data_IF_736365953049
#
_entry.id   IF_736365953049
#
_cell.length_a   1.000
_cell.length_b   1.000
_cell.length_c   1.000
_cell.angle_alpha   90.00
_cell.angle_beta   90.00
_cell.angle_gamma   90.00
#
_symmetry.space_group_name_H-M   'P 1'
#
loop_
_entity.id
_entity.type
_entity.pdbx_description
1 polymer ?
#
# COMPACT_ATOMS: atom_id res chain seq x y z
N UNK A 1 -9.05 -2.77 -12.66
CA UNK A 1 -8.86 -1.84 -12.08
C UNK A 1 -7.82 -1.05 -11.27
N UNK A 2 -7.09 0.00 -11.78
CA UNK A 2 -6.09 0.77 -11.73
C UNK A 2 -6.08 1.79 -9.59
N UNK A 3 -5.61 1.57 -8.59
CA UNK A 3 -5.43 2.07 -8.06
C UNK A 3 -4.38 3.12 -7.46
N UNK A 4 -4.23 4.13 -7.21
CA UNK A 4 -3.25 4.56 -6.55
C UNK A 4 -3.49 4.65 -4.96
N UNK A 5 -2.15 4.34 -4.03
CA UNK A 5 -2.05 4.19 -3.14
C UNK A 5 -1.27 5.43 -2.55
N UNK A 6 -1.51 7.01 -2.59
CA UNK A 6 -0.78 7.93 -2.04
C UNK A 6 -0.38 7.96 -1.27
N UNK A 7 0.65 8.30 -0.84
CA UNK A 7 1.31 8.44 0.69
C UNK A 7 0.79 9.71 0.98
N UNK A 8 0.72 9.61 2.94
CA UNK A 8 0.56 11.33 3.18
C UNK A 8 1.62 12.02 3.54
N UNK A 9 1.93 12.99 3.83
CA UNK A 9 3.11 13.39 4.13
C UNK A 9 4.00 13.00 5.44
N UNK A 10 3.40 12.13 6.20
CA UNK A 10 3.73 11.78 7.57
C UNK A 10 3.93 10.19 6.63
N UNK A 11 3.55 9.52 5.61
CA UNK A 11 3.84 8.15 5.32
C UNK A 11 4.86 8.18 3.97
N UNK A 12 5.01 9.87 3.50
CA UNK A 12 6.57 9.19 2.84
C UNK A 12 7.62 9.20 3.85
N UNK A 13 6.93 10.41 4.75
CA UNK A 13 8.37 10.64 5.50
C UNK A 13 8.90 8.79 6.11
N UNK A 14 7.88 7.97 6.52
CA UNK A 14 8.00 6.65 7.32
C UNK A 14 8.87 5.73 5.98
N UNK A 15 8.33 5.75 4.66
CA UNK A 15 8.34 4.96 3.36
C UNK A 15 10.08 5.65 2.44
N UNK A 16 10.49 7.25 3.48
CA UNK A 16 11.98 6.86 2.76
C UNK A 16 12.68 6.33 3.71
N UNK A 17 12.85 5.62 4.52
CA UNK A 17 12.99 4.73 5.62
C UNK A 17 13.48 3.29 4.60
N UNK A 18 12.49 3.05 3.47
CA UNK A 18 12.76 1.92 2.80
C UNK A 18 13.34 2.03 1.38
N UNK A 19 13.70 1.15 0.66
CA UNK A 19 14.26 1.04 -0.58
C UNK A 19 12.78 0.37 -1.47
N UNK A 20 12.71 0.69 -3.20
CA UNK A 20 11.58 0.05 -3.58
C UNK A 20 11.20 -0.83 -3.21
N UNK A 21 12.65 -2.27 -3.78
CA UNK A 21 12.26 -3.12 -3.29
C UNK A 21 11.38 -4.25 -2.06
N UNK A 22 11.78 -3.33 -0.84
CA UNK A 22 11.42 -3.39 0.43
C UNK A 22 9.93 -2.91 0.24
N UNK A 23 9.73 -1.79 -0.11
CA UNK A 23 8.04 -1.65 -0.49
C UNK A 23 7.29 -2.43 -1.09
N UNK A 24 7.92 -2.56 -2.22
CA UNK A 24 6.79 -3.79 -3.26
C UNK A 24 7.07 -4.75 -2.13
N UNK A 25 7.42 -5.40 -2.00
CA UNK A 25 7.82 -6.83 -0.84
C UNK A 25 6.84 -6.63 0.49
N UNK A 26 6.99 -5.47 1.02
CA UNK A 26 6.18 -5.25 2.03
C UNK A 26 4.52 -4.93 1.77
N UNK A 27 4.46 -4.57 0.57
CA UNK A 27 2.85 -3.91 0.01
C UNK A 27 2.64 -5.53 -0.20
N UNK A 28 2.96 -5.95 -1.01
CA UNK A 28 3.05 -7.79 -1.57
C UNK A 28 2.73 -8.63 -0.85
N UNK A 29 3.17 -8.56 0.53
CA UNK A 29 2.81 -9.58 1.17
C UNK A 29 1.84 -9.18 2.42
N UNK A 30 1.67 -7.84 2.38
CA UNK A 30 0.59 -7.58 3.35
C UNK A 30 -1.06 -7.48 2.49
N UNK A 31 -1.03 -6.96 1.64
CA UNK A 31 -2.08 -7.36 0.37
C UNK A 31 -2.46 -8.62 0.13
N UNK A 32 -1.69 -9.45 -0.02
CA UNK A 32 -1.68 -11.00 -0.18
C UNK A 32 -2.71 -11.69 0.56
N UNK A 33 -1.96 -11.21 2.28
CA UNK A 33 -2.49 -11.54 3.03
C UNK A 33 -4.17 -11.21 3.47
N UNK A 34 -4.17 -10.24 3.21
CA UNK A 34 -4.81 -9.09 3.61
C UNK A 34 -6.73 -9.85 2.54
N UNK A 35 -5.82 -10.43 1.25
CA UNK A 35 -6.85 -10.51 -0.14
C UNK A 35 -7.11 -11.93 0.27
N UNK A 36 -6.68 -12.87 0.87
CA UNK A 36 -7.48 -14.15 2.23
C UNK A 36 -8.92 -13.79 2.82
N UNK A 37 -8.71 -12.74 3.30
CA UNK A 37 -9.61 -12.53 4.07
C UNK A 37 -10.78 -11.82 3.57
N UNK A 38 -10.70 -10.54 2.72
CA UNK A 38 -11.39 -10.16 2.23
C UNK A 38 -11.29 -11.08 0.30
N UNK A 39 -12.87 -11.12 -0.13
CA UNK A 39 -12.45 -11.88 -1.24
C UNK A 39 -12.30 -10.76 -2.69
N UNK A 40 -11.36 -10.47 -2.70
CA UNK A 40 -10.48 -9.94 -3.56
C UNK A 40 -9.10 -9.91 -4.37
N UNK A 41 -9.15 -9.89 -5.48
CA UNK A 41 -7.78 -10.30 -6.07
C UNK A 41 -6.97 -9.01 -6.37
N UNK A 42 -5.65 -8.28 -5.75
CA UNK A 42 -5.04 -7.61 -6.03
C UNK A 42 -3.57 -7.49 -6.24
N UNK A 43 -2.90 -6.33 -7.05
CA UNK A 43 -1.32 -7.00 -7.44
C UNK A 43 -0.47 -5.92 -7.13
N UNK A 44 0.75 -5.61 -7.18
CA UNK A 44 1.37 -4.52 -6.89
C UNK A 44 2.35 -5.13 -8.12
N UNK A 45 2.43 -4.69 -9.10
CA UNK A 45 3.23 -5.16 -10.62
C UNK A 45 4.65 -4.47 -10.45
N UNK A 46 5.65 -4.61 -10.77
CA UNK A 46 7.11 -4.10 -10.41
C UNK A 46 6.61 -2.96 -11.38
N UNK A 47 6.37 -2.87 -12.87
CA UNK A 47 6.24 -2.24 -13.33
C UNK A 47 6.00 -0.85 -13.80
N UNK A 48 5.05 -0.90 -12.73
CA UNK A 48 4.31 0.14 -12.52
C UNK A 48 4.87 0.76 -11.36
N UNK A 49 5.76 0.66 -10.73
CA UNK A 49 6.40 0.58 -9.23
C UNK A 49 7.80 0.63 -9.55
N UNK A 50 8.61 1.18 -10.73
CA UNK A 50 9.86 1.64 -10.63
C UNK A 50 10.40 2.48 -9.22
N UNK A 51 9.20 3.58 -9.72
CA UNK A 51 10.03 5.16 -9.05
C UNK A 51 8.93 5.26 -7.42
N UNK A 52 8.33 4.74 -6.57
CA UNK A 52 7.60 4.73 -5.54
C UNK A 52 8.12 5.36 -4.49
N UNK A 53 9.68 6.34 -4.51
CA UNK A 53 9.83 7.52 -3.56
C UNK A 53 9.56 8.35 -4.20
N UNK A 54 9.93 8.48 -5.05
CA UNK A 54 9.87 10.04 -5.83
C UNK A 54 8.27 9.97 -6.71
N UNK A 55 7.32 9.20 -6.71
CA UNK A 55 6.07 9.53 -6.87
C UNK A 55 5.52 9.51 -5.67
N UNK A 56 5.74 9.76 -4.80
CA UNK A 56 4.79 8.76 -3.32
C UNK A 56 3.69 8.05 -3.31
N UNK A 57 3.66 7.23 -4.59
CA UNK A 57 2.57 6.49 -4.68
C UNK A 57 2.75 4.96 -4.95
N UNK A 58 1.73 3.98 -4.32
CA UNK A 58 2.43 2.70 -4.56
C UNK A 58 0.50 2.51 -5.73
N UNK A 59 1.26 2.11 -6.92
CA UNK A 59 -0.04 1.63 -7.90
C UNK A 59 -0.25 0.39 -7.57
N UNK A 60 -1.41 -0.40 -7.33
CA UNK A 60 -2.05 -1.67 -7.61
C UNK A 60 -3.16 -1.43 -8.69
N UNK A 61 -3.16 -3.30 -8.92
CA UNK A 61 -4.21 -3.62 -10.19
C UNK A 61 -5.60 -4.50 -9.19
N UNK A 62 -6.52 -4.37 -9.76
CA UNK A 62 -7.57 -5.00 -9.12
C UNK A 62 -8.08 -5.42 -10.09
N UNK A 63 -8.64 -6.77 -9.93
CA UNK A 63 -9.09 -7.93 -10.87
C UNK A 63 -10.50 -8.62 -10.34
N UNK A 64 -10.80 -9.23 -9.57
CA UNK A 64 -11.90 -9.64 -9.04
C UNK A 64 -12.11 -8.94 -7.68
N UNK A 65 -13.08 -8.42 -7.36
CA UNK A 65 -13.45 -7.80 -6.19
C UNK A 65 -15.04 -7.72 -6.07
N UNK A 66 -14.84 -8.65 -4.80
CA UNK A 66 -16.28 -9.10 -4.10
C UNK A 66 -16.46 -8.80 -2.83
N UNK A 67 -15.73 -7.21 -2.57
CA UNK A 67 -15.91 -6.89 -1.29
C UNK A 67 -15.89 -5.56 -1.28
N UNK A 68 -16.29 -4.92 -0.06
CA UNK A 68 -15.82 -3.86 0.24
C UNK A 68 -14.82 -3.46 0.13
N UNK A 69 -14.05 -2.66 -0.77
CA UNK A 69 -13.14 -1.49 -1.51
C UNK A 69 -12.33 -1.09 0.20
N UNK A 70 -13.19 0.16 0.26
CA UNK A 70 -13.04 0.72 1.39
C UNK A 70 -12.57 0.19 2.52
N UNK A 71 -13.13 -0.87 2.91
CA UNK A 71 -12.69 -1.54 4.32
C UNK A 71 -11.52 -1.84 4.11
N UNK A 72 -11.13 -2.87 3.00
CA UNK A 72 -9.91 -3.71 2.69
C UNK A 72 -8.99 -2.81 2.89
N UNK A 73 -8.74 -1.11 2.22
CA UNK A 73 -7.64 -0.47 1.96
C UNK A 73 -7.65 0.19 3.25
N UNK A 74 -8.72 0.34 3.60
CA UNK A 74 -8.69 0.74 5.72
C UNK A 74 -7.59 0.21 6.31
N UNK A 75 -8.04 -1.07 6.31
CA UNK A 75 -7.49 -2.49 7.05
C UNK A 75 -5.96 -2.65 6.54
N UNK A 76 -5.45 -2.44 4.92
CA UNK A 76 -4.68 -2.56 4.66
C UNK A 76 -3.23 -1.37 5.24
N UNK A 77 -4.04 0.02 5.42
CA UNK A 77 -2.93 0.70 6.35
C UNK A 77 -2.77 0.73 7.39
N UNK A 78 -3.69 -0.13 8.55
CA UNK A 78 -3.29 -0.35 9.46
C UNK A 78 -2.16 -1.80 9.62
N UNK A 79 -2.22 -2.50 8.66
CA UNK A 79 -1.43 -3.62 8.52
C UNK A 79 -0.10 -2.97 8.24
N UNK A 80 0.08 -2.38 7.49
CA UNK A 80 1.26 -1.41 6.84
C UNK A 80 1.97 -0.43 7.56
N UNK A 81 1.04 -0.37 8.88
CA UNK A 81 1.56 0.83 9.54
C UNK A 81 2.56 -0.15 10.74
N UNK A 82 2.34 -1.03 11.08
CA UNK A 82 3.39 -2.16 11.53
C UNK A 82 4.48 -1.56 11.53
N UNK A 83 4.84 -2.54 9.88
CA UNK A 83 6.63 -2.19 9.87
C UNK A 83 7.25 -0.87 9.58
N UNK A 84 5.95 0.03 9.30
CA UNK A 84 6.56 1.43 8.91
C UNK A 84 7.12 2.22 10.24
N UNK A 85 6.15 1.77 11.41
CA UNK A 85 6.50 2.25 12.20
C UNK A 85 7.22 2.01 13.58
N UNK A 86 7.62 0.25 12.59
CA UNK A 86 8.87 0.14 13.63
C UNK A 86 10.15 0.12 13.05
N UNK A 87 10.38 0.58 11.91
CA UNK A 87 11.60 1.18 11.56
C UNK A 87 11.70 3.41 11.71
N UNK A 88 10.76 3.65 11.83
CA UNK A 88 10.29 4.95 11.83
C UNK A 88 10.51 5.50 13.15
N UNK A 89 10.93 4.39 14.30
CA UNK A 89 10.70 4.89 15.85
C UNK A 89 9.61 5.58 16.47
N UNK A 90 8.57 6.24 15.69
CA UNK A 90 7.81 7.25 16.17
C UNK A 90 6.27 6.38 15.41
N UNK A 91 5.05 7.41 16.25
CA UNK A 91 3.92 6.94 16.09
C UNK A 91 3.71 7.86 14.67
N UNK A 92 3.16 6.54 13.20
CA UNK A 92 2.19 6.64 12.32
C UNK A 92 0.76 7.25 12.62
N UNK A 93 0.17 8.33 11.42
CA UNK A 93 -1.30 7.88 11.59
C UNK A 93 -1.48 7.10 10.39
N UNK A 94 -2.29 7.40 9.54
CA UNK A 94 -2.84 7.36 8.21
C UNK A 94 -1.19 7.08 6.98
N UNK A 95 -1.55 6.04 6.36
CA UNK A 95 -0.11 5.50 5.85
C UNK A 95 -0.16 6.18 4.25
N UNK A 96 -1.09 5.98 3.55
CA UNK A 96 -1.65 6.52 2.38
C UNK A 96 -3.00 6.82 2.59
N UNK A 97 -3.69 7.83 1.35
CA UNK A 97 -5.40 7.78 0.38
C UNK A 97 -5.35 7.02 -1.13
N UNK A 98 -6.45 6.92 -0.86
CA UNK A 98 -6.48 5.88 -2.20
C UNK A 98 -7.12 6.81 -3.54
N UNK A 99 -6.51 6.53 -4.55
CA UNK A 99 -7.34 6.65 -5.45
C UNK A 99 -7.98 5.85 -6.42
N UNK A 100 -8.97 5.78 -7.12
CA UNK A 100 -8.85 4.84 -8.17
C UNK A 100 -8.87 5.67 -9.54
N UNK A 101 -7.95 4.87 -10.50
CA UNK A 101 -8.25 5.32 -12.00
C UNK A 101 -8.55 4.35 -12.63
N UNK A 102 -9.13 5.10 -13.74
CA UNK A 102 -10.18 4.61 -14.31
C UNK A 102 -8.83 4.22 -15.78
#
# INVERSE_FOLDING_TARGET
MRVNLKFTNKGQVAVEKFNNEELIEIFTRYIKTLSKKYDISVTVPEDLNEQILEEGTVKVVLDKINCDMDAFFKELSRDIKVPLVKRLGTKLDNVFKTEVVE
#
